data_IF_065524550912
#
_entry.id   IF_065524550912
#
_cell.length_a   1.000
_cell.length_b   1.000
_cell.length_c   1.000
_cell.angle_alpha   90.00
_cell.angle_beta   90.00
_cell.angle_gamma   90.00
#
_symmetry.space_group_name_H-M   'P 1'
#
loop_
_entity.id
_entity.type
_entity.pdbx_description
1 polymer ?
#
# COMPACT_ATOMS: atom_id res chain seq x y z
N UNK A 1 32.11 -12.37 -10.98
CA UNK A 1 30.99 -13.12 -11.51
C UNK A 1 30.08 -14.03 -10.07
N UNK A 2 29.01 -14.06 -10.41
CA UNK A 2 28.45 -14.39 -9.25
C UNK A 2 28.56 -15.82 -8.96
N UNK A 3 29.08 -16.24 -7.33
CA UNK A 3 28.98 -17.53 -6.98
C UNK A 3 27.79 -18.64 -7.32
N UNK A 4 28.08 -20.23 -7.43
CA UNK A 4 26.96 -20.84 -7.90
C UNK A 4 25.93 -20.99 -6.53
N UNK A 5 26.27 -20.41 -5.35
CA UNK A 5 25.30 -20.48 -4.48
C UNK A 5 24.36 -19.27 -4.70
N UNK A 6 24.85 -17.69 -5.07
CA UNK A 6 24.11 -16.51 -5.68
C UNK A 6 23.44 -16.88 -6.46
N UNK A 7 23.47 -17.66 -7.70
CA UNK A 7 23.09 -17.76 -8.94
C UNK A 7 21.75 -18.60 -8.39
N UNK A 8 21.99 -19.57 -7.18
CA UNK A 8 20.80 -20.60 -6.98
C UNK A 8 19.59 -19.46 -6.23
N UNK A 9 20.17 -19.22 -5.39
CA UNK A 9 19.38 -18.23 -4.13
C UNK A 9 18.51 -16.96 -5.46
N UNK A 10 19.39 -16.69 -6.46
CA UNK A 10 18.57 -16.26 -7.27
C UNK A 10 17.51 -16.27 -8.26
N UNK A 11 17.74 -17.67 -8.57
CA UNK A 11 16.81 -18.10 -9.62
C UNK A 11 15.15 -18.67 -8.25
N UNK A 12 15.59 -19.40 -7.23
CA UNK A 12 14.74 -19.68 -6.11
C UNK A 12 13.71 -18.57 -5.69
N UNK A 13 14.05 -17.23 -5.40
CA UNK A 13 13.72 -16.23 -5.49
C UNK A 13 12.90 -15.71 -6.50
N UNK A 14 13.20 -15.62 -7.49
CA UNK A 14 12.08 -15.16 -8.56
C UNK A 14 11.19 -16.09 -8.65
N UNK A 15 11.06 -17.73 -8.50
CA UNK A 15 10.16 -18.70 -8.60
C UNK A 15 9.36 -18.69 -7.69
N UNK A 16 9.57 -17.91 -6.18
CA UNK A 16 9.07 -18.06 -5.08
C UNK A 16 7.91 -16.43 -4.71
N UNK A 17 9.34 -15.40 -5.54
CA UNK A 17 8.18 -14.18 -5.03
C UNK A 17 7.90 -13.56 -6.44
N UNK A 18 7.35 -12.85 -6.50
CA UNK A 18 6.67 -12.27 -7.81
C UNK A 18 6.79 -10.64 -7.99
N UNK A 19 7.67 -10.53 -8.75
CA UNK A 19 8.26 -9.00 -9.24
C UNK A 19 7.55 -8.62 -10.40
N UNK A 20 7.16 -7.63 -10.71
CA UNK A 20 6.14 -7.05 -11.74
C UNK A 20 7.56 -5.93 -12.69
N UNK A 21 6.66 -5.64 -13.67
CA UNK A 21 7.72 -4.44 -14.47
C UNK A 21 7.60 -3.37 -13.82
N UNK A 22 7.49 -3.07 -13.00
CA UNK A 22 6.95 -1.17 -12.36
C UNK A 22 8.84 -1.00 -12.09
N UNK A 23 9.15 0.19 -12.20
CA UNK A 23 10.22 0.67 -11.69
C UNK A 23 11.04 0.37 -10.84
N UNK A 24 10.59 0.13 -9.72
CA UNK A 24 10.84 -0.06 -8.18
C UNK A 24 10.66 -2.02 -8.13
N UNK A 25 10.82 -2.45 -9.25
CA UNK A 25 10.21 -4.09 -9.01
C UNK A 25 12.31 -4.35 -8.88
N UNK A 26 12.99 -3.88 -9.99
CA UNK A 26 14.22 -4.07 -9.67
C UNK A 26 15.15 -3.36 -8.29
N UNK A 27 15.03 -2.39 -8.08
CA UNK A 27 15.68 -2.21 -7.13
C UNK A 27 15.27 -2.61 -5.55
N UNK A 28 13.60 -2.99 -5.59
CA UNK A 28 13.65 -3.90 -4.76
C UNK A 28 13.89 -5.15 -4.91
N UNK A 29 13.87 -6.03 -6.27
CA UNK A 29 14.62 -6.83 -5.86
C UNK A 29 16.15 -7.36 -5.56
N UNK A 30 16.69 -6.08 -6.11
CA UNK A 30 18.12 -5.92 -5.15
C UNK A 30 17.85 -6.30 -3.45
N UNK A 31 17.70 -5.64 -2.97
CA UNK A 31 17.19 -5.11 -1.50
C UNK A 31 17.01 -6.68 -0.97
N UNK A 32 16.00 -7.25 -1.40
CA UNK A 32 15.30 -9.17 -1.26
C UNK A 32 16.89 -9.40 -1.28
N UNK A 33 17.51 -9.77 -2.66
CA UNK A 33 18.84 -10.35 -2.70
C UNK A 33 19.81 -10.16 -1.80
N UNK A 34 20.13 -9.04 -1.08
CA UNK A 34 20.69 -8.43 0.00
C UNK A 34 20.21 -8.94 0.97
N UNK A 35 19.22 -9.00 1.59
CA UNK A 35 18.70 -9.59 2.95
C UNK A 35 19.17 -11.44 2.60
N UNK A 36 18.57 -11.78 1.53
CA UNK A 36 18.60 -12.92 1.48
C UNK A 36 19.75 -13.71 1.44
N UNK A 37 21.17 -13.06 1.14
CA UNK A 37 22.83 -13.32 1.15
C UNK A 37 23.45 -13.76 0.46
N UNK A 38 22.26 -14.19 -0.74
CA UNK A 38 23.08 -15.26 -1.44
C UNK A 38 22.85 -16.79 -1.09
N UNK A 39 21.94 -16.94 0.30
CA UNK A 39 21.70 -18.38 0.67
C UNK A 39 20.28 -18.67 0.56
N UNK A 40 19.68 -19.64 0.17
CA UNK A 40 18.51 -19.99 -0.54
C UNK A 40 17.61 -20.05 1.21
N UNK A 41 18.39 -20.73 2.17
CA UNK A 41 17.67 -21.25 3.22
C UNK A 41 17.19 -19.72 4.06
N UNK A 42 17.43 -18.34 3.70
CA UNK A 42 17.48 -17.01 4.04
C UNK A 42 16.01 -16.85 3.15
N UNK A 43 15.32 -17.71 2.18
CA UNK A 43 13.77 -16.74 1.24
C UNK A 43 12.93 -17.06 2.29
N UNK A 44 12.86 -17.94 3.63
CA UNK A 44 12.01 -17.50 4.25
C UNK A 44 11.66 -16.35 5.13
N UNK A 45 12.82 -15.44 5.46
CA UNK A 45 13.29 -14.26 5.73
C UNK A 45 12.38 -13.04 5.06
N UNK A 46 11.99 -13.62 3.74
CA UNK A 46 11.27 -12.07 2.62
C UNK A 46 9.87 -12.78 3.33
N UNK A 47 9.43 -11.80 4.08
CA UNK A 47 8.22 -12.51 4.49
C UNK A 47 7.40 -10.75 5.32
N UNK A 48 6.23 -10.49 4.09
CA UNK A 48 5.60 -9.18 4.61
C UNK A 48 5.36 -9.39 6.05
N UNK A 49 4.95 -10.40 6.97
CA UNK A 49 4.57 -10.18 8.39
C UNK A 49 6.00 -10.69 9.35
N UNK A 50 7.26 -10.79 8.84
CA UNK A 50 8.36 -10.14 9.54
C UNK A 50 8.86 -9.10 9.96
N UNK A 51 8.75 -8.82 11.06
CA UNK A 51 9.03 -7.56 11.65
C UNK A 51 10.50 -7.23 11.30
N UNK A 52 11.43 -8.26 11.38
CA UNK A 52 12.97 -7.89 10.94
C UNK A 52 12.93 -7.32 9.87
N UNK A 53 12.38 -8.35 8.86
CA UNK A 53 12.63 -7.88 7.26
C UNK A 53 11.87 -6.36 7.06
N UNK A 54 10.51 -6.21 7.36
CA UNK A 54 9.91 -4.95 7.55
C UNK A 54 11.15 -3.91 7.91
N UNK A 55 11.79 -4.32 9.01
CA UNK A 55 12.42 -3.32 9.60
C UNK A 55 14.21 -3.00 8.86
N UNK A 56 13.93 -3.80 8.11
CA UNK A 56 15.54 -4.23 7.38
C UNK A 56 15.12 -3.41 5.97
N UNK A 57 14.03 -3.50 5.31
CA UNK A 57 13.41 -3.17 4.46
C UNK A 57 13.26 -1.18 3.91
N UNK A 58 12.66 -1.02 5.41
CA UNK A 58 12.41 0.37 5.38
C UNK A 58 14.14 1.04 5.23
N UNK A 59 14.71 0.40 6.38
CA UNK A 59 16.22 1.24 6.87
C UNK A 59 17.15 0.87 5.00
N UNK A 60 17.20 -0.01 4.07
CA UNK A 60 17.45 -0.33 2.82
C UNK A 60 16.95 0.60 1.56
N UNK A 61 15.44 0.44 1.88
CA UNK A 61 14.88 1.53 0.77
C UNK A 61 14.95 2.45 0.85
N UNK A 62 15.32 3.17 2.45
CA UNK A 62 15.53 4.76 2.66
C UNK A 62 16.91 5.23 2.65
N UNK A 63 17.63 4.29 2.33
CA UNK A 63 19.41 4.22 2.07
C UNK A 63 19.61 4.45 3.70
N UNK A 64 18.83 4.37 4.81
CA UNK A 64 19.40 4.24 5.77
C UNK A 64 18.67 5.94 6.57
N UNK A 65 18.17 6.72 5.58
CA UNK A 65 17.29 7.91 6.41
C UNK A 65 16.38 7.62 7.05
N UNK A 66 15.56 6.46 6.90
CA UNK A 66 14.31 6.15 8.14
C UNK A 66 14.42 4.60 8.46
N UNK A 67 14.34 4.60 10.03
CA UNK A 67 14.25 3.58 10.66
C UNK A 67 13.41 3.53 11.56
N UNK A 68 12.80 1.85 11.70
CA UNK A 68 11.69 1.98 13.11
C UNK A 68 12.25 2.21 14.53
N UNK A 69 11.79 3.41 14.87
CA UNK A 69 12.33 3.96 16.32
C UNK A 69 12.25 3.01 17.37
N UNK A 70 13.45 3.13 18.53
CA UNK A 70 12.32 2.43 20.07
C UNK A 70 11.88 4.17 20.43
N UNK A 71 10.78 4.33 21.33
CA UNK A 71 10.54 5.32 22.03
C UNK A 71 9.86 6.47 21.07
N UNK A 72 9.19 5.73 20.06
CA UNK A 72 8.19 7.12 19.39
C UNK A 72 6.93 7.71 20.00
N UNK A 73 6.74 8.42 19.96
CA UNK A 73 5.06 9.30 19.94
C UNK A 73 4.07 8.69 20.36
N UNK A 74 3.87 7.64 19.39
CA UNK A 74 2.81 6.95 19.04
C UNK A 74 2.95 5.74 17.51
N UNK A 75 1.97 5.43 17.14
CA UNK A 75 2.43 4.32 15.89
C UNK A 75 3.40 5.14 14.81
N UNK A 76 4.00 4.33 14.37
CA UNK A 76 4.90 4.74 13.15
C UNK A 76 4.62 3.87 12.19
N UNK A 77 3.72 4.49 11.13
CA UNK A 77 3.35 3.97 9.45
C UNK A 77 4.58 3.94 8.69
N UNK A 78 4.60 3.30 7.66
CA UNK A 78 5.59 3.50 6.95
C UNK A 78 4.84 2.87 5.68
N UNK A 79 4.63 3.36 4.57
CA UNK A 79 4.25 3.54 3.20
C UNK A 79 5.41 3.37 2.55
N UNK A 80 6.28 1.92 1.93
CA UNK A 80 6.85 1.95 0.89
C UNK A 80 6.52 1.80 -0.29
N UNK A 81 7.02 2.80 -1.24
CA UNK A 81 6.50 2.58 -2.47
C UNK A 81 7.19 1.55 -3.26
N UNK A 82 6.25 0.76 -4.16
CA UNK A 82 7.39 -0.67 -4.65
C UNK A 82 7.61 -1.75 -3.02
N UNK A 83 7.19 -1.39 -2.20
CA UNK A 83 7.82 -2.13 -1.19
C UNK A 83 6.44 -3.52 -1.58
N UNK A 84 5.52 -3.46 -2.05
CA UNK A 84 4.87 -4.70 -2.01
C UNK A 84 5.69 -6.17 -3.32
N UNK A 85 6.58 -5.53 -4.08
CA UNK A 85 7.38 -6.32 -5.44
C UNK A 85 7.88 -7.27 -4.19
N UNK A 86 7.37 -8.62 -4.93
CA UNK A 86 7.86 -10.03 -3.91
C UNK A 86 6.53 -10.53 -3.49
N UNK A 87 5.81 -9.45 -3.38
CA UNK A 87 4.80 -10.38 -2.74
C UNK A 87 3.33 -10.14 -3.11
N UNK A 88 3.29 -9.78 -4.76
CA UNK A 88 2.33 -9.84 -5.50
C UNK A 88 1.51 -10.88 -5.89
N UNK A 89 0.39 -11.19 -6.31
CA UNK A 89 -0.05 -12.23 -6.38
C UNK A 89 0.41 -12.58 -8.41
N UNK A 90 0.85 -13.59 -8.80
CA UNK A 90 1.29 -14.31 -9.57
C UNK A 90 0.75 -13.98 -11.02
N UNK A 91 -0.33 -13.36 -11.31
CA UNK A 91 -0.99 -12.82 -12.69
C UNK A 91 -0.36 -11.31 -12.81
N UNK A 92 0.83 -10.57 -11.74
CA UNK A 92 1.45 -9.81 -11.83
C UNK A 92 2.88 -9.51 -12.83
N UNK A 93 3.70 -11.34 -12.53
CA UNK A 93 4.35 -11.86 -13.35
C UNK A 93 4.91 -11.08 -15.09
N UNK A 94 5.66 -10.17 -15.24
CA UNK A 94 5.37 -9.61 -16.36
C UNK A 94 4.79 -8.71 -16.79
N UNK A 95 3.65 -7.88 -15.91
CA UNK A 95 2.85 -6.72 -16.26
C UNK A 95 3.13 -5.85 -15.13
N UNK A 96 3.50 -4.69 -15.37
CA UNK A 96 3.44 -3.31 -14.39
C UNK A 96 2.07 -3.25 -13.63
N UNK A 97 2.70 -3.72 -12.24
CA UNK A 97 1.94 -3.48 -11.26
C UNK A 97 1.74 -2.04 -10.84
N UNK A 98 2.57 -1.35 -11.20
CA UNK A 98 2.56 0.16 -10.64
C UNK A 98 1.09 1.02 -11.42
N UNK A 99 0.94 0.24 -12.82
CA UNK A 99 0.19 0.84 -13.36
C UNK A 99 -0.78 -0.42 -14.74
N UNK A 100 -2.09 -0.44 -14.01
CA UNK A 100 -2.92 -1.60 -14.67
C UNK A 100 -4.03 -1.02 -15.10
N UNK A 101 -4.45 -1.30 -16.45
CA UNK A 101 -5.64 -0.82 -17.02
C UNK A 101 -6.29 -1.71 -17.51
N UNK A 102 -7.08 -1.60 -16.50
CA UNK A 102 -8.66 -2.83 -17.10
C UNK A 102 -9.86 -2.10 -17.87
N UNK A 103 -9.90 -2.65 -18.74
CA UNK A 103 -11.04 -2.01 -19.84
C UNK A 103 -12.45 -2.88 -18.84
N UNK A 104 -13.32 -2.04 -18.72
CA UNK A 104 -14.32 -2.76 -18.29
C UNK A 104 -15.37 -2.72 -19.82
N UNK A 105 -15.74 -4.30 -20.24
CA UNK A 105 -16.53 -4.37 -21.29
C UNK A 105 -17.86 -3.25 -22.00
N UNK A 106 -17.59 -3.16 -22.96
CA UNK A 106 -18.96 -2.34 -23.59
C UNK A 106 -20.39 -2.83 -23.17
N UNK A 107 -21.50 -2.59 -22.13
CA UNK A 107 -22.49 -3.12 -21.83
C UNK A 107 -23.34 -1.76 -22.62
N UNK A 108 -24.45 -2.26 -23.60
CA UNK A 108 -24.67 -1.29 -24.20
C UNK A 108 -25.42 0.07 -23.52
N UNK A 109 -25.18 0.85 -23.63
CA UNK A 109 -25.56 1.90 -23.05
C UNK A 109 -24.86 3.04 -22.40
N UNK A 110 -23.46 2.29 -22.57
CA UNK A 110 -22.38 3.28 -21.60
C UNK A 110 -21.28 3.40 -21.92
N UNK A 111 -20.55 4.40 -22.34
CA UNK A 111 -19.41 4.67 -23.07
C UNK A 111 -18.25 4.00 -22.29
N UNK A 112 -17.60 2.89 -22.38
CA UNK A 112 -16.64 2.47 -21.78
C UNK A 112 -15.58 2.93 -20.90
N UNK A 113 -15.78 2.72 -19.44
CA UNK A 113 -14.45 3.16 -18.76
C UNK A 113 -13.31 2.89 -18.29
N UNK A 114 -12.27 3.20 -19.08
CA UNK A 114 -10.97 2.64 -18.24
C UNK A 114 -10.86 2.71 -16.84
N UNK A 115 -10.58 2.00 -16.02
CA UNK A 115 -10.30 2.09 -14.77
C UNK A 115 -8.83 2.12 -14.51
N UNK A 116 -7.84 2.71 -14.15
CA UNK A 116 -6.28 2.88 -14.35
C UNK A 116 -6.59 2.39 -12.40
N UNK A 117 -5.18 1.28 -12.21
CA UNK A 117 -5.07 0.80 -10.94
C UNK A 117 -4.07 0.93 -11.13
N UNK A 118 -3.33 1.80 -10.11
CA UNK A 118 -2.27 2.19 -9.93
C UNK A 118 -1.82 1.68 -7.99
N UNK A 119 0.05 1.85 -8.41
CA UNK A 119 0.71 1.47 -6.62
C UNK A 119 0.31 -0.11 -5.83
N UNK A 120 -0.02 -1.30 -6.92
CA UNK A 120 -0.52 -2.02 -6.32
C UNK A 120 0.93 -3.40 -6.28
N UNK A 121 1.55 -2.23 -5.94
CA UNK A 121 2.73 -2.93 -5.46
C UNK A 121 3.11 -1.94 -4.01
N UNK A 122 2.68 -1.39 -3.94
CA UNK A 122 2.94 -0.35 -2.25
C UNK A 122 2.70 -1.41 -0.88
N UNK A 123 3.22 -0.91 -0.30
CA UNK A 123 3.20 -1.98 1.68
C UNK A 123 3.08 -0.72 2.58
N UNK A 124 2.05 -0.84 3.18
CA UNK A 124 2.20 -0.47 4.30
C UNK A 124 2.43 -1.24 5.46
N UNK A 125 3.49 -0.73 6.58
CA UNK A 125 3.65 -1.49 7.22
C UNK A 125 3.69 -0.73 8.88
N UNK A 126 2.86 -1.16 9.98
CA UNK A 126 2.79 -0.10 11.30
C UNK A 126 3.57 -0.88 12.42
N UNK A 127 4.35 -0.28 12.96
CA UNK A 127 4.95 -0.36 14.30
C UNK A 127 4.40 0.55 15.43
N UNK A 128 4.45 -0.24 16.98
CA UNK A 128 4.27 0.74 18.28
C UNK A 128 5.51 1.35 18.36
N UNK A 129 5.38 2.57 19.47
CA UNK A 129 6.79 3.02 20.08
C UNK A 129 7.26 2.23 20.70
N UNK A 130 7.41 1.05 20.28
CA UNK A 130 8.83 0.40 21.09
C UNK A 130 9.70 -0.64 19.55
N UNK A 131 8.76 -0.39 18.42
CA UNK A 131 8.97 -0.73 17.60
C UNK A 131 9.03 -1.84 17.24
N UNK A 132 7.89 -2.97 18.04
CA UNK A 132 7.15 -3.91 17.58
C UNK A 132 6.09 -3.76 16.94
N UNK A 133 6.68 -4.72 15.40
CA UNK A 133 5.49 -4.71 14.02
C UNK A 133 3.92 -5.03 14.84
N UNK A 134 3.01 -3.80 14.39
CA UNK A 134 1.43 -4.48 14.71
C UNK A 134 1.19 -5.25 13.41
N UNK A 135 1.53 -5.00 12.13
CA UNK A 135 0.67 -5.78 10.93
C UNK A 135 1.31 -4.69 9.70
N UNK A 136 0.99 -5.48 8.55
CA UNK A 136 1.48 -5.08 7.24
C UNK A 136 0.24 -5.43 6.36
N UNK A 137 -0.12 -4.70 5.16
CA UNK A 137 -0.77 -4.72 4.41
C UNK A 137 -0.13 -4.48 2.44
N UNK A 138 -0.69 -4.92 2.01
CA UNK A 138 -0.55 -4.54 0.41
C UNK A 138 -1.45 -3.15 0.23
N UNK A 139 -0.97 -2.74 -0.42
CA UNK A 139 -1.94 -1.21 -1.12
C UNK A 139 -2.48 -1.17 -2.26
N UNK A 140 -3.42 -0.84 -2.50
CA UNK A 140 -3.77 -0.60 -3.86
C UNK A 140 -4.45 0.66 -3.68
N UNK A 141 -4.65 1.63 -4.97
CA UNK A 141 -4.99 2.67 -5.88
C UNK A 141 -5.67 2.80 -6.73
N UNK A 142 -6.43 2.49 -6.64
CA UNK A 142 -7.96 2.69 -8.07
C UNK A 142 -8.02 4.65 -8.35
N UNK A 143 -7.40 4.70 -9.46
CA UNK A 143 -7.87 6.00 -9.98
C UNK A 143 -8.58 5.29 -11.21
N UNK A 144 -9.79 6.02 -11.04
CA UNK A 144 -10.74 6.19 -12.22
C UNK A 144 -10.54 7.33 -13.28
N UNK A 145 -9.57 7.14 -13.87
CA UNK A 145 -9.45 7.99 -14.95
C UNK A 145 -10.44 7.97 -16.35
N UNK A 146 -11.82 8.60 -16.49
CA UNK A 146 -12.33 8.31 -17.55
C UNK A 146 -11.14 9.28 -18.66
N UNK A 147 -11.90 8.48 -19.63
CA UNK A 147 -11.33 9.27 -21.27
C UNK A 147 -10.86 10.58 -20.91
N UNK A 148 -9.47 10.62 -21.65
CA UNK A 148 -8.69 12.18 -21.65
C UNK A 148 -9.33 13.02 -22.62
N UNK A 149 -9.96 12.25 -23.59
CA UNK A 149 -11.05 12.44 -24.74
C UNK A 149 -12.37 13.22 -23.67
N UNK A 150 -12.53 13.20 -22.41
CA UNK A 150 -14.04 13.76 -21.85
C UNK A 150 -12.95 15.21 -21.63
N UNK A 151 -13.51 16.16 -21.52
CA UNK A 151 -13.37 17.29 -20.88
C UNK A 151 -13.98 17.51 -19.60
N UNK A 152 -13.61 16.85 -18.56
CA UNK A 152 -14.00 17.10 -17.40
C UNK A 152 -13.04 17.06 -16.11
N UNK A 153 -12.80 18.40 -15.90
CA UNK A 153 -11.84 18.87 -14.84
C UNK A 153 -12.18 18.69 -13.38
N UNK A 154 -12.72 17.51 -13.10
CA UNK A 154 -12.72 17.24 -11.69
C UNK A 154 -11.96 16.00 -11.37
N UNK A 155 -11.30 14.90 -12.29
CA UNK A 155 -10.55 14.35 -12.29
C UNK A 155 -9.00 14.21 -11.80
N UNK A 156 -8.59 14.21 -11.03
CA UNK A 156 -7.03 14.03 -10.79
C UNK A 156 -6.02 13.34 -12.15
N UNK A 157 -5.21 13.91 -12.36
CA UNK A 157 -3.94 13.41 -12.88
C UNK A 157 -3.15 12.63 -11.97
N UNK A 158 -2.68 11.35 -12.81
CA UNK A 158 -1.10 10.65 -12.22
C UNK A 158 -0.46 11.81 -11.34
N UNK A 159 0.31 12.55 -11.82
CA UNK A 159 0.93 13.84 -11.90
C UNK A 159 0.76 14.38 -10.00
N UNK A 160 -0.79 15.04 -10.03
CA UNK A 160 -1.50 15.35 -9.17
C UNK A 160 -1.59 14.01 -7.96
N UNK A 161 -2.02 12.55 -7.97
CA UNK A 161 -1.97 11.72 -6.95
C UNK A 161 -0.66 11.41 -6.51
N UNK A 162 0.31 11.43 -7.13
CA UNK A 162 1.80 11.16 -6.89
C UNK A 162 2.41 12.40 -5.92
N UNK A 163 2.01 13.21 -6.51
CA UNK A 163 2.13 14.86 -5.02
C UNK A 163 1.69 14.48 -3.87
N UNK A 164 0.37 14.80 -3.94
CA UNK A 164 -0.39 13.99 -2.81
C UNK A 164 -0.01 12.82 -1.50
N UNK A 165 0.23 11.69 -2.67
CA UNK A 165 1.31 10.40 -2.15
C UNK A 165 1.96 10.87 -1.17
N UNK A 166 3.32 11.75 -1.89
CA UNK A 166 4.52 12.56 -0.83
C UNK A 166 4.05 13.27 0.17
N UNK A 167 3.28 13.84 -0.21
CA UNK A 167 2.94 14.89 0.53
C UNK A 167 2.29 14.35 2.45
N UNK A 168 2.08 13.13 2.27
CA UNK A 168 2.08 12.60 3.36
C UNK A 168 3.00 12.00 4.53
N UNK A 169 4.25 12.08 4.37
CA UNK A 169 5.15 12.02 4.62
C UNK A 169 5.28 12.89 5.91
N UNK A 170 5.57 12.67 6.87
CA UNK A 170 5.47 13.13 8.46
C UNK A 170 4.09 13.49 9.25
N UNK A 171 3.35 13.29 8.37
CA UNK A 171 2.02 13.82 8.85
C UNK A 171 1.30 12.89 9.62
N UNK A 172 0.50 13.35 10.45
CA UNK A 172 -0.44 12.72 11.68
C UNK A 172 -1.24 11.60 10.84
N UNK A 173 -1.61 10.26 10.98
CA UNK A 173 -2.83 9.53 11.55
C UNK A 173 -4.00 9.80 12.12
N UNK A 174 -4.34 9.37 11.84
CA UNK A 174 -6.07 9.46 12.67
C UNK A 174 -6.55 7.97 12.17
N UNK A 175 -7.02 7.54 13.15
CA UNK A 175 -7.62 5.86 13.23
C UNK A 175 -9.47 6.73 12.83
N UNK A 176 -10.57 6.12 11.71
CA UNK A 176 -11.60 7.02 11.40
C UNK A 176 -12.65 5.79 11.63
N UNK A 177 -14.12 6.23 11.83
CA UNK A 177 -14.88 5.28 10.87
C UNK A 177 -15.47 6.49 9.40
N UNK A 178 -16.30 5.79 8.69
CA UNK A 178 -16.84 6.03 7.43
C UNK A 178 -18.31 5.74 8.21
N UNK A 179 -19.08 7.07 7.52
CA UNK A 179 -20.38 6.91 7.73
C UNK A 179 -21.11 7.49 6.31
N UNK A 180 -20.47 8.00 5.80
CA UNK A 180 -20.71 8.81 5.00
C UNK A 180 -21.49 8.03 3.66
N UNK A 181 -21.37 6.60 3.61
CA UNK A 181 -21.89 5.66 2.41
C UNK A 181 -22.24 5.00 3.07
N UNK A 182 -23.45 3.87 1.89
CA UNK A 182 -23.92 2.80 2.12
C UNK A 182 -22.77 1.69 2.86
N UNK A 183 -21.51 1.89 2.20
CA UNK A 183 -20.84 0.76 3.07
C UNK A 183 -19.90 1.52 4.24
N UNK A 184 -19.71 1.35 5.27
CA UNK A 184 -19.84 1.92 6.73
C UNK A 184 -18.13 1.20 7.22
N UNK A 185 -17.30 1.56 6.94
CA UNK A 185 -15.81 1.04 7.51
C UNK A 185 -15.27 1.65 8.69
N UNK A 186 -13.97 1.34 9.10
CA UNK A 186 -13.07 2.09 9.47
C UNK A 186 -11.78 1.81 8.64
N UNK A 187 -11.11 3.18 8.89
CA UNK A 187 -9.66 3.31 8.05
C UNK A 187 -8.65 3.73 8.66
N UNK A 188 -7.93 4.64 7.82
CA UNK A 188 -6.76 6.10 8.49
C UNK A 188 -7.05 6.61 7.50
N UNK A 189 -6.86 7.81 8.03
CA UNK A 189 -7.21 9.40 7.99
C UNK A 189 -5.87 10.02 8.07
N UNK A 190 -5.11 10.85 7.21
CA UNK A 190 -3.30 11.28 6.99
C UNK A 190 -4.34 12.92 7.31
N UNK A 191 -3.86 13.76 7.79
CA UNK A 191 -4.08 14.77 8.15
C UNK A 191 -3.17 15.65 7.27
N UNK A 192 -3.81 16.42 5.64
CA UNK A 192 -3.24 16.94 4.64
C UNK A 192 -3.50 18.43 4.68
N UNK A 193 -3.37 19.29 5.71
CA UNK A 193 -2.65 20.34 6.17
C UNK A 193 -2.51 21.13 5.20
N UNK A 194 -1.76 20.50 4.02
CA UNK A 194 -1.27 21.01 2.79
C UNK A 194 -2.21 22.01 1.57
N UNK A 195 -3.27 21.17 1.97
CA UNK A 195 -4.82 21.85 1.25
C UNK A 195 -4.70 20.79 -0.23
N UNK A 196 -4.04 19.66 -0.74
CA UNK A 196 -4.57 19.48 -1.67
C UNK A 196 -5.49 18.25 -1.48
N UNK A 197 -6.43 17.72 -0.70
CA UNK A 197 -7.76 17.88 -0.73
C UNK A 197 -8.86 19.53 -0.16
N UNK A 198 -9.71 19.07 -0.74
CA UNK A 198 -10.22 20.73 -0.05
C UNK A 198 -11.32 20.49 1.65
N UNK A 199 -10.79 19.19 1.91
CA UNK A 199 -11.29 18.63 3.33
C UNK A 199 -9.78 18.54 4.22
N UNK A 200 -9.09 18.74 3.43
CA UNK A 200 -7.65 18.59 3.93
C UNK A 200 -7.26 17.05 5.03
N UNK A 201 -8.10 16.52 4.27
CA UNK A 201 -8.11 14.94 4.92
C UNK A 201 -7.81 13.76 3.71
N UNK A 202 -6.87 13.25 3.92
CA UNK A 202 -6.75 11.91 2.72
C UNK A 202 -7.13 10.55 3.73
N UNK A 203 -7.48 9.52 2.82
CA UNK A 203 -8.01 8.24 3.02
C UNK A 203 -7.32 7.26 2.98
N UNK A 204 -6.77 6.55 3.91
CA UNK A 204 -6.10 4.63 3.64
C UNK A 204 -7.14 3.73 4.05
N UNK A 205 -7.81 3.24 3.23
CA UNK A 205 -8.85 2.40 3.78
C UNK A 205 -9.38 1.32 3.28
N UNK A 206 -10.68 0.41 2.88
CA UNK A 206 -10.95 -0.23 2.35
C UNK A 206 -12.07 -0.28 0.73
N UNK A 207 -12.18 1.27 0.48
CA UNK A 207 -13.55 0.82 -0.26
C UNK A 207 -14.01 1.73 -1.36
N UNK A 208 -14.36 1.51 -2.54
CA UNK A 208 -14.31 1.74 -4.00
C UNK A 208 -15.26 2.87 -3.95
N UNK A 209 -16.71 2.91 -3.73
CA UNK A 209 -17.52 3.85 -3.57
C UNK A 209 -17.33 4.83 -3.63
N UNK A 210 -16.13 5.23 -2.70
CA UNK A 210 -15.51 7.22 -2.87
C UNK A 210 -15.32 7.34 -4.70
N UNK A 211 -15.69 7.67 -5.08
CA UNK A 211 -15.50 8.27 -6.71
C UNK A 211 -14.17 9.87 -6.18
N UNK A 212 -13.37 9.57 -4.73
CA UNK A 212 -12.52 10.82 -4.96
C UNK A 212 -11.21 9.99 -5.54
N UNK A 213 -10.69 10.81 -6.21
CA UNK A 213 -9.32 10.65 -6.77
C UNK A 213 -8.75 10.29 -5.45
N UNK A 214 -7.34 9.61 -5.53
CA UNK A 214 -6.32 9.59 -4.33
C UNK A 214 -6.79 8.60 -3.26
N UNK A 215 -7.98 8.03 -2.41
CA UNK A 215 -7.83 7.19 -1.82
C UNK A 215 -7.23 5.50 -1.92
N UNK A 216 -6.85 4.99 -1.06
CA UNK A 216 -5.74 4.33 -1.35
C UNK A 216 -6.36 3.08 -0.23
N UNK A 217 -6.20 1.90 -0.61
CA UNK A 217 -7.47 0.62 -0.70
C UNK A 217 -6.14 -0.43 0.20
N UNK A 218 -6.67 -0.93 1.27
CA UNK A 218 -5.87 -1.94 2.35
C UNK A 218 -6.28 -3.18 1.92
N UNK A 219 -5.37 -3.92 1.38
CA UNK A 219 -5.71 -5.11 0.40
C UNK A 219 -5.72 -5.89 1.52
N UNK A 220 -7.00 -6.98 2.21
CA UNK A 220 -7.39 -7.68 2.67
C UNK A 220 -7.69 -8.87 1.98
N UNK A 221 -7.04 -10.61 1.86
CA UNK A 221 -7.67 -11.26 1.08
C UNK A 221 -8.96 -11.19 1.93
N UNK A 222 -9.40 -11.32 2.59
CA UNK A 222 -10.84 -11.72 3.29
C UNK A 222 -11.95 -10.63 3.05
N UNK A 223 -11.41 -9.69 2.01
CA UNK A 223 -12.65 -8.48 1.46
C UNK A 223 -13.81 -9.56 0.77
N UNK A 224 -15.04 -8.89 1.86
CA UNK A 224 -15.95 -9.29 0.60
C UNK A 224 -15.81 -9.02 -0.61
N UNK A 225 -16.88 -9.55 -1.49
CA UNK A 225 -16.77 -8.55 -3.23
C UNK A 225 -18.16 -7.82 -2.77
N UNK A 226 -17.67 -6.45 -3.83
CA UNK A 226 -18.55 -5.48 -3.61
C UNK A 226 -20.43 -5.70 -3.75
N UNK A 227 -20.91 -6.75 -4.27
CA UNK A 227 -21.82 -7.27 -4.65
C UNK A 227 -22.53 -7.91 -3.58
N UNK A 228 -22.11 -7.99 -2.26
CA UNK A 228 -22.40 -8.27 -0.94
C UNK A 228 -22.08 -7.04 -0.14
N UNK A 229 -22.75 -6.43 0.16
CA UNK A 229 -23.01 -4.72 1.23
C UNK A 229 -23.04 -5.64 2.36
N UNK A 230 -23.81 -6.23 2.55
CA UNK A 230 -24.29 -6.88 4.11
C UNK A 230 -22.85 -7.40 4.84
N UNK A 231 -22.04 -8.11 3.92
CA UNK A 231 -21.02 -8.76 4.69
C UNK A 231 -19.77 -7.43 4.49
N UNK A 232 -19.86 -6.39 4.13
CA UNK A 232 -19.12 -5.78 3.75
C UNK A 232 -18.99 -4.63 4.68
N UNK A 233 -20.10 -4.22 4.92
CA UNK A 233 -20.51 -2.99 5.90
C UNK A 233 -20.03 -4.02 7.76
N UNK A 234 -19.97 -5.10 7.51
CA UNK A 234 -19.45 -5.94 8.92
C UNK A 234 -17.85 -6.52 8.59
N UNK A 235 -17.18 -6.32 7.67
CA UNK A 235 -16.13 -6.18 7.51
C UNK A 235 -14.79 -5.30 7.80
N UNK A 236 -13.97 -5.82 8.27
CA UNK A 236 -12.65 -4.35 8.91
C UNK A 236 -11.85 -5.30 8.54
N UNK A 237 -10.62 -4.78 7.83
CA UNK A 237 -9.12 -5.22 7.68
C UNK A 237 -8.50 -5.55 8.58
N UNK A 238 -7.76 -7.30 8.79
CA UNK A 238 -6.86 -7.66 9.63
C UNK A 238 -6.45 -6.27 10.57
N UNK A 239 -5.38 -5.63 9.46
CA UNK A 239 -4.64 -4.23 9.64
C UNK A 239 -5.16 -3.43 10.88
N UNK A 240 -6.62 -3.05 10.28
CA UNK A 240 -7.35 -2.19 11.47
C UNK A 240 -7.66 -2.88 12.78
N UNK A 241 -7.78 -4.23 12.22
CA UNK A 241 -8.48 -4.66 14.04
C UNK A 241 -6.98 -4.60 14.39
N UNK A 242 -6.11 -5.02 14.31
CA UNK A 242 -4.42 -5.18 14.87
C UNK A 242 -3.96 -3.91 15.46
N UNK A 243 -4.53 -2.55 14.62
CA UNK A 243 -4.59 -1.33 15.04
C UNK A 243 -5.69 -0.76 16.12
N UNK A 244 -6.66 -1.15 16.34
CA UNK A 244 -7.77 -0.33 16.81
C UNK A 244 -7.53 -2.00 18.77
N UNK A 245 -6.78 -2.97 18.35
CA UNK A 245 -6.69 -3.55 19.18
C UNK A 245 -5.46 -2.56 20.03
N UNK A 246 -4.62 -2.52 19.70
CA UNK A 246 -3.10 -1.80 20.27
C UNK A 246 -3.72 -0.34 20.58
N UNK A 247 -4.20 0.48 20.01
CA UNK A 247 -4.59 1.78 20.41
C UNK A 247 -5.75 1.73 21.31
N UNK A 248 -6.77 0.51 21.69
CA UNK A 248 -7.32 0.46 22.76
C UNK A 248 -9.36 1.30 22.29
N UNK A 249 -9.24 1.58 21.37
CA UNK A 249 -10.08 2.36 20.32
C UNK A 249 -10.56 2.10 19.14
N UNK A 250 -11.80 2.24 18.87
CA UNK A 250 -12.25 1.74 17.52
C UNK A 250 -12.07 3.43 16.69
N UNK A 251 -11.63 4.24 17.25
CA UNK A 251 -11.80 5.58 16.58
C UNK A 251 -10.82 6.29 17.42
N UNK A 252 -9.55 7.23 16.99
CA UNK A 252 -8.81 8.13 17.65
C UNK A 252 -8.38 8.60 16.76
N UNK A 253 -8.08 10.47 17.03
CA UNK A 253 -7.44 10.96 16.60
C UNK A 253 -5.71 11.21 16.92
N UNK A 254 -4.85 11.58 16.28
CA UNK A 254 -3.48 10.93 16.20
C UNK A 254 -2.68 10.31 17.07
N UNK A 255 -3.28 8.75 15.92
CA UNK A 255 -2.48 8.02 16.68
C UNK A 255 -1.06 7.75 16.36
N UNK A 256 -0.18 8.05 15.65
CA UNK A 256 0.73 8.02 15.00
C UNK A 256 1.39 9.11 13.72
N UNK A 257 2.17 8.91 13.30
CA UNK A 257 2.98 9.60 12.55
C UNK A 257 3.49 8.75 11.09
N UNK A 258 2.65 9.11 9.74
CA UNK A 258 3.35 8.37 8.46
C UNK A 258 4.63 8.74 7.56
N UNK A 259 4.92 7.57 7.47
CA UNK A 259 6.14 8.29 6.92
C UNK A 259 6.37 7.19 5.40
N UNK A 260 6.71 8.27 4.59
CA UNK A 260 6.43 7.56 2.62
C UNK A 260 7.98 7.65 2.56
N UNK A 261 8.18 6.86 2.11
CA UNK A 261 9.58 5.69 1.33
C UNK A 261 8.99 5.86 0.07
N UNK A 262 9.76 6.14 -0.69
CA UNK A 262 10.21 5.54 -2.28
C UNK A 262 11.47 4.87 -2.61
N UNK A 263 11.39 3.27 -3.13
CA UNK A 263 12.39 2.58 -3.75
C UNK A 263 12.47 2.99 -4.73
N UNK A 264 13.98 2.87 -4.60
CA UNK A 264 14.96 3.79 -6.05
C UNK A 264 16.29 3.04 -6.34
#
# INVERSE_FOLDING_TARGET
MPGPSQILATGALIATHTYSKAVEAGPKFRIDMEIVDGDVSNLAKIDMKSEAYLKELIAKASGGARTVKNGAKGLQFFMIKGGGEGFLDPSYFGIDASRLMITSGATTGSAGGVTMIFDNNDLLAVFDRTGKLIGSALLQRPIMITDPSRRNPHMWTENTANRIYDAWNGRPVTLYRNENFDIRYYGLRIDDSLGWYDSGRVRVDLHKQEATNGCIFIVDPNTPPYSDPAKLNLFEPQLIKDIQSHVGARTKSGIGTMHVIAIT
#
